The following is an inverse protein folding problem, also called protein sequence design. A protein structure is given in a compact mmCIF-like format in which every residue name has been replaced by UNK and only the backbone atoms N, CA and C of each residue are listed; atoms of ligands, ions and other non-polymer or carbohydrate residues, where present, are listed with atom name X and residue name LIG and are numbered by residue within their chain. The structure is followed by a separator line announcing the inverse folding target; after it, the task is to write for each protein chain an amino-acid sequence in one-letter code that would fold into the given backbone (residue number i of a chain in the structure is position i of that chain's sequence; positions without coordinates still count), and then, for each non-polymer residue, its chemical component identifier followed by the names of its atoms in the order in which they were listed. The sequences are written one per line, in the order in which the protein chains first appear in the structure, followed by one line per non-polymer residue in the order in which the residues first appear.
data_IF_404560660546
#
_entry.id   IF_404560660546
#
_cell.length_a   1.000
_cell.length_b   1.000
_cell.length_c   1.000
_cell.angle_alpha   90.00
_cell.angle_beta   90.00
_cell.angle_gamma   90.00
#
_symmetry.space_group_name_H-M   'P 1'
#
loop_
_entity.id
_entity.type
_entity.pdbx_description
1 polymer ?
#
# COMPACT_ATOMS: atom_id res chain seq x y z
N UNK A 1 -13.63 2.96 0.04
CA UNK A 1 -12.72 4.30 0.09
C UNK A 1 -12.94 5.32 -0.12
N UNK A 2 -12.55 6.79 0.52
CA UNK A 2 -13.24 8.00 0.38
C UNK A 2 -12.43 8.18 -0.95
N UNK A 3 -13.10 9.31 -1.79
CA UNK A 3 -12.99 9.89 -2.71
C UNK A 3 -11.66 10.29 -3.04
N UNK A 4 -10.91 11.05 -1.90
CA UNK A 4 -9.47 11.20 -2.09
C UNK A 4 -8.28 9.81 -2.64
N UNK A 5 -8.68 8.64 -1.82
CA UNK A 5 -7.96 7.75 -2.28
C UNK A 5 -8.58 7.17 -3.16
N UNK A 6 -9.56 6.99 -4.14
CA UNK A 6 -9.43 6.77 -5.42
C UNK A 6 -8.79 7.27 -6.45
N UNK A 7 -8.94 8.49 -6.13
CA UNK A 7 -7.82 9.69 -6.85
C UNK A 7 -6.12 9.05 -7.04
N UNK A 8 -6.17 8.98 -5.78
CA UNK A 8 -4.59 8.74 -5.29
C UNK A 8 -4.34 7.62 -6.24
N UNK A 9 -5.64 6.11 -5.88
CA UNK A 9 -5.03 5.19 -6.37
C UNK A 9 -5.55 4.27 -8.17
N UNK A 10 -5.81 5.54 -8.46
CA UNK A 10 -6.83 5.06 -9.83
C UNK A 10 -5.54 4.50 -10.70
N UNK A 11 -4.19 5.01 -10.81
CA UNK A 11 -3.42 4.26 -11.67
C UNK A 11 -2.70 2.55 -11.09
N UNK A 12 -3.25 2.25 -9.60
CA UNK A 12 -3.34 1.37 -9.00
C UNK A 12 -4.75 0.24 -9.75
N UNK A 13 -5.54 1.37 -9.48
CA UNK A 13 -7.18 0.20 -9.88
C UNK A 13 -7.25 0.12 -11.27
N UNK A 14 -6.44 0.30 -12.16
CA UNK A 14 -6.66 0.01 -13.77
C UNK A 14 -5.78 -1.04 -13.90
N UNK A 15 -4.74 -1.35 -13.00
CA UNK A 15 -4.78 -2.90 -13.24
C UNK A 15 -4.97 -3.94 -13.08
N UNK A 16 -5.09 -4.64 -14.08
CA UNK A 16 -5.96 -5.88 -14.23
C UNK A 16 -5.81 -7.10 -12.81
N UNK A 17 -4.43 -6.68 -12.58
CA UNK A 17 -4.11 -7.69 -11.22
C UNK A 17 -4.17 -7.02 -10.10
N UNK A 18 -4.38 -5.99 -10.24
CA UNK A 18 -4.84 -5.56 -8.65
C UNK A 18 -6.36 -4.67 -8.87
N UNK A 19 -6.80 -3.97 -9.89
CA UNK A 19 -8.15 -4.12 -9.64
C UNK A 19 -8.34 -3.35 -7.90
N UNK A 20 -10.11 -2.72 -8.12
CA UNK A 20 -10.46 -2.17 -6.70
C UNK A 20 -10.31 -2.86 -6.17
N UNK A 21 -10.33 -4.30 -5.64
CA UNK A 21 -10.61 -5.04 -5.10
C UNK A 21 -9.15 -5.12 -4.61
N UNK A 22 -8.53 -5.44 -5.21
CA UNK A 22 -7.16 -5.68 -4.65
C UNK A 22 -6.46 -4.42 -3.94
N UNK A 23 -6.82 -3.13 -4.29
CA UNK A 23 -7.14 -2.06 -3.65
C UNK A 23 -7.72 -1.78 -2.23
N UNK A 24 -8.42 -2.24 -1.78
CA UNK A 24 -9.49 -2.55 -1.02
C UNK A 24 -8.60 -3.74 0.27
N UNK A 25 -7.99 -4.58 -0.50
CA UNK A 25 -7.42 -5.77 0.33
C UNK A 25 -6.42 -4.97 0.54
N UNK A 26 -5.50 -4.27 -0.34
CA UNK A 26 -4.46 -3.57 0.27
C UNK A 26 -4.69 -2.54 1.96
N UNK A 27 -5.58 -1.51 1.29
CA UNK A 27 -5.91 -0.56 2.38
C UNK A 27 -6.82 -1.13 3.47
N UNK A 28 -6.98 -2.51 3.80
CA UNK A 28 -7.39 -3.74 4.95
C UNK A 28 -6.35 -4.03 5.13
N UNK A 29 -4.79 -4.50 4.59
CA UNK A 29 -3.97 -5.09 5.26
C UNK A 29 -3.07 -4.41 6.29
N UNK A 30 -2.31 -5.24 7.51
CA UNK A 30 -1.18 -4.96 8.00
C UNK A 30 -0.29 -5.47 7.87
N UNK A 31 0.77 -4.71 7.59
CA UNK A 31 2.29 -5.10 7.38
C UNK A 31 3.41 -4.53 8.25
N UNK A 32 3.92 -5.70 9.01
CA UNK A 32 5.07 -5.15 10.10
C UNK A 32 6.66 -5.46 9.26
N UNK A 33 7.11 -4.49 9.09
CA UNK A 33 8.77 -4.59 9.14
C UNK A 33 9.70 -4.38 10.07
N UNK A 34 10.51 -5.12 9.52
CA UNK A 34 11.79 -5.50 10.90
C UNK A 34 12.85 -5.41 10.10
N UNK A 35 13.77 -3.85 10.70
CA UNK A 35 14.94 -3.36 9.97
C UNK A 35 14.71 -2.18 9.13
N UNK A 36 14.92 -0.98 9.72
CA UNK A 36 14.56 0.10 9.02
C UNK A 36 15.77 0.94 8.19
N UNK A 37 16.55 -0.08 7.82
CA UNK A 37 18.01 0.27 7.04
C UNK A 37 17.84 0.39 5.20
N UNK A 38 19.12 -0.01 4.76
CA UNK A 38 18.91 0.14 3.21
C UNK A 38 17.81 -0.82 2.76
N UNK A 39 17.19 -1.89 3.10
CA UNK A 39 16.13 -2.50 2.86
C UNK A 39 15.03 -1.77 3.02
N UNK A 40 14.45 -1.94 4.25
CA UNK A 40 13.09 -1.25 4.93
C UNK A 40 13.10 -0.03 4.29
N UNK A 41 13.92 0.53 4.72
CA UNK A 41 13.45 2.31 3.97
C UNK A 41 12.87 2.21 2.59
N UNK A 42 13.45 1.59 1.53
CA UNK A 42 12.74 2.06 0.28
C UNK A 42 11.98 0.68 0.45
N UNK A 43 11.40 -0.42 1.38
CA UNK A 43 10.45 -1.02 1.26
C UNK A 43 9.47 -0.48 1.94
N UNK A 44 9.63 -0.09 2.71
CA UNK A 44 8.22 1.17 3.54
C UNK A 44 7.90 2.05 2.65
N UNK A 45 9.02 2.74 1.71
CA UNK A 45 7.83 4.05 0.45
C UNK A 45 7.40 3.21 -0.49
N UNK A 46 7.17 2.13 -1.07
CA UNK A 46 7.05 1.76 -2.09
C UNK A 46 5.31 0.51 -1.24
N UNK A 47 5.43 0.13 0.27
CA UNK A 47 4.28 -0.19 1.14
C UNK A 47 3.12 0.72 0.80
N UNK A 48 3.63 2.37 1.91
CA UNK A 48 2.93 3.36 1.79
C UNK A 48 2.20 3.76 0.52
N UNK A 49 3.32 4.12 -0.17
CA UNK A 49 2.47 3.97 -1.96
C UNK A 49 1.59 3.62 -2.10
N UNK A 50 1.61 1.92 -2.34
CA UNK A 50 0.79 1.14 -2.45
C UNK A 50 -0.38 1.25 -2.06
N UNK A 51 -0.67 2.10 -0.52
CA UNK A 51 -2.04 2.06 -0.04
C UNK A 51 -1.75 0.69 1.06
N UNK A 52 -1.24 0.27 1.54
CA UNK A 52 -1.30 -1.23 2.71
C UNK A 52 -1.91 -0.17 3.57
N UNK A 53 -2.78 -0.11 4.34
CA UNK A 53 -3.72 0.82 5.68
C UNK A 53 -2.79 0.59 6.73
N UNK A 54 -2.14 -0.39 7.41
CA UNK A 54 -1.16 -0.48 8.54
C UNK A 54 -0.21 -0.98 8.38
N UNK A 55 1.06 0.13 9.04
CA UNK A 55 2.68 -0.34 8.63
C UNK A 55 3.18 -0.18 10.64
N UNK A 56 3.97 -1.45 10.72
CA UNK A 56 4.44 -1.53 12.12
C UNK A 56 5.72 -1.27 11.91
N UNK A 57 7.10 -0.58 12.44
CA UNK A 57 8.16 -0.63 11.81
C UNK A 57 8.70 -1.00 13.03
N UNK A 58 9.96 -1.61 13.18
CA UNK A 58 10.60 -2.70 14.32
C UNK A 58 12.00 -2.20 14.01
#
# INVERSE_FOLDING_TARGET
MTPDRLDRFARHIVLPEVGAMGQARLAASHVALVGMGGIGSPALQYLAGAGVGRLTLI
#
